data_IF_877106933462
#
_entry.id   IF_877106933462
#
_cell.length_a   1.000
_cell.length_b   1.000
_cell.length_c   1.000
_cell.angle_alpha   90.00
_cell.angle_beta   90.00
_cell.angle_gamma   90.00
#
_symmetry.space_group_name_H-M   'P 1'
#
loop_
_entity.id
_entity.type
_entity.pdbx_description
1 polymer ?
#
# COMPACT_ATOMS: atom_id res chain seq x y z
N UNK A 1 10.67 -0.69 0.09
CA UNK A 1 11.69 -1.94 0.28
C UNK A 1 10.52 -2.89 0.81
N UNK A 2 10.84 -4.18 1.76
CA UNK A 2 10.20 -5.03 2.87
C UNK A 2 9.52 -5.75 0.94
N UNK A 3 9.30 -7.14 1.33
CA UNK A 3 8.39 -8.18 0.73
C UNK A 3 9.53 -8.52 -0.85
N UNK A 4 10.57 -8.22 -0.89
CA UNK A 4 11.53 -8.90 -2.08
C UNK A 4 10.94 -7.80 -2.53
N UNK A 5 10.22 -6.81 -3.29
CA UNK A 5 10.07 -5.80 -3.88
C UNK A 5 11.06 -4.96 -4.27
N UNK A 6 12.44 -4.45 -3.67
CA UNK A 6 13.17 -3.42 -3.31
C UNK A 6 14.32 -3.33 -4.77
N UNK A 7 14.46 -4.43 -4.88
CA UNK A 7 15.44 -4.75 -6.31
C UNK A 7 14.53 -4.47 -7.36
N UNK A 8 15.06 -3.44 -7.91
CA UNK A 8 14.13 -3.06 -8.94
C UNK A 8 15.46 -2.96 -10.33
N UNK A 9 14.37 -2.92 -11.61
CA UNK A 9 15.51 -2.27 -12.93
C UNK A 9 15.60 -0.55 -12.69
N UNK A 10 16.05 -0.57 -14.02
CA UNK A 10 16.36 1.11 -14.62
C UNK A 10 14.73 1.88 -14.53
N UNK A 11 13.50 0.94 -15.03
CA UNK A 11 12.27 1.60 -14.79
C UNK A 11 11.56 1.88 -13.75
N UNK A 12 12.19 1.61 -12.78
CA UNK A 12 12.20 1.46 -11.16
C UNK A 12 11.26 0.06 -11.50
N UNK A 13 10.58 -0.51 -11.92
CA UNK A 13 9.80 -2.10 -11.94
C UNK A 13 10.31 -2.82 -10.93
N UNK A 14 10.02 -3.48 -10.13
CA UNK A 14 10.12 -4.60 -9.28
C UNK A 14 10.72 -6.02 -9.89
N UNK A 15 11.92 -6.10 -10.03
CA UNK A 15 12.39 -7.50 -10.67
C UNK A 15 11.60 -8.63 -10.18
N UNK A 16 11.29 -8.85 -9.14
CA UNK A 16 10.70 -10.19 -8.45
C UNK A 16 9.46 -10.45 -9.40
N UNK A 17 8.36 -9.19 -9.42
CA UNK A 17 7.43 -9.32 -10.55
C UNK A 17 7.47 -9.85 -11.59
N UNK A 18 8.21 -9.04 -12.43
CA UNK A 18 8.91 -9.58 -13.36
C UNK A 18 9.08 -10.53 -13.67
N UNK A 19 10.05 -11.39 -13.07
CA UNK A 19 10.25 -12.88 -12.92
C UNK A 19 9.28 -13.74 -12.58
N UNK A 20 8.52 -13.64 -11.73
CA UNK A 20 7.02 -14.15 -11.87
C UNK A 20 6.22 -14.58 -13.52
N UNK A 21 6.22 -13.00 -14.12
CA UNK A 21 5.38 -13.20 -14.97
C UNK A 21 6.00 -13.54 -16.14
N UNK A 22 7.51 -14.09 -16.63
CA UNK A 22 7.94 -15.11 -16.66
C UNK A 22 8.03 -16.18 -16.60
N UNK A 23 7.87 -16.80 -15.86
CA UNK A 23 7.31 -17.68 -15.18
C UNK A 23 6.30 -17.91 -15.72
N UNK A 24 5.30 -17.54 -15.16
CA UNK A 24 4.07 -17.44 -15.32
C UNK A 24 3.37 -18.11 -16.68
N UNK A 25 4.02 -17.52 -17.56
CA UNK A 25 3.96 -17.55 -19.18
C UNK A 25 5.23 -18.87 -19.92
N UNK A 26 5.83 -19.45 -18.79
CA UNK A 26 6.68 -20.29 -19.15
C UNK A 26 6.15 -21.46 -18.95
N UNK A 27 5.22 -21.78 -18.51
CA UNK A 27 3.84 -23.10 -17.88
C UNK A 27 2.99 -22.43 -18.45
N UNK A 28 2.44 -21.67 -19.14
CA UNK A 28 1.30 -20.93 -19.50
C UNK A 28 -0.13 -20.70 -19.07
N UNK A 29 0.05 -19.86 -17.49
CA UNK A 29 -0.77 -20.11 -16.51
C UNK A 29 -0.85 -18.38 -16.74
N UNK A 30 -1.93 -17.71 -16.00
CA UNK A 30 -2.18 -16.46 -15.88
C UNK A 30 -1.54 -15.79 -14.69
N UNK A 31 -1.02 -15.06 -14.74
CA UNK A 31 -0.68 -14.11 -13.87
C UNK A 31 -1.52 -12.78 -13.08
N UNK A 32 -1.78 -13.49 -11.56
CA UNK A 32 -2.60 -12.27 -11.13
C UNK A 32 -1.94 -11.78 -10.02
N UNK A 33 -1.78 -10.15 -9.84
CA UNK A 33 -1.47 -9.53 -8.63
C UNK A 33 -2.84 -8.85 -8.24
N UNK A 34 -2.58 -9.82 -6.71
CA UNK A 34 -3.37 -9.21 -5.66
C UNK A 34 -2.35 -7.36 -4.76
N UNK A 35 -3.13 -6.20 -5.74
CA UNK A 35 -2.60 -5.16 -5.50
C UNK A 35 -3.56 -4.38 -4.72
N UNK A 36 -4.20 -5.11 -3.23
CA UNK A 36 -5.42 -4.31 -2.77
C UNK A 36 -5.05 -3.88 -2.26
N UNK A 37 -3.72 -3.19 -1.90
CA UNK A 37 -2.98 -2.01 -0.85
C UNK A 37 -2.43 -0.78 -2.49
N UNK A 38 -3.07 -0.96 -3.68
CA UNK A 38 -2.08 -0.47 -4.78
C UNK A 38 -3.34 0.51 -5.48
N UNK A 39 -2.63 1.84 -6.04
CA UNK A 39 -3.54 2.66 -6.33
C UNK A 39 -3.07 2.76 -8.40
N UNK A 40 -4.17 2.45 -8.50
CA UNK A 40 -4.31 2.53 -10.57
C UNK A 40 -3.81 3.54 -10.59
N UNK A 41 -2.83 3.69 -11.91
CA UNK A 41 -2.45 4.36 -13.03
C UNK A 41 -1.23 5.36 -12.09
N UNK A 42 -0.95 5.56 -10.91
CA UNK A 42 0.26 6.25 -10.46
C UNK A 42 0.69 5.00 -9.56
N UNK A 43 0.46 3.86 -9.47
CA UNK A 43 1.40 2.39 -8.29
C UNK A 43 1.97 1.52 -9.71
N UNK A 44 2.02 0.91 -9.19
CA UNK A 44 2.36 -0.46 -10.35
C UNK A 44 1.66 -0.61 -11.55
N UNK A 45 2.39 -0.49 -12.25
CA UNK A 45 2.12 -0.17 -13.83
C UNK A 45 1.97 -2.06 -13.94
N UNK A 46 0.84 -2.37 -14.51
CA UNK A 46 0.50 -3.81 -14.83
C UNK A 46 1.34 -4.32 -16.14
N UNK A 47 1.21 -3.09 -16.96
CA UNK A 47 2.31 -3.62 -18.41
C UNK A 47 3.90 -3.84 -18.00
N UNK A 48 4.46 -3.17 -17.27
CA UNK A 48 5.28 -3.11 -16.73
C UNK A 48 5.86 -4.71 -15.87
N UNK A 49 5.02 -4.88 -15.41
CA UNK A 49 5.40 -6.33 -14.36
C UNK A 49 4.61 -7.28 -14.99
N UNK A 50 4.21 -7.30 -16.39
CA UNK A 50 3.82 -8.26 -17.58
C UNK A 50 2.46 -8.99 -16.68
N UNK A 51 1.68 -8.46 -15.54
CA UNK A 51 0.80 -9.71 -15.48
C UNK A 51 -0.43 -9.06 -16.14
N UNK A 52 -1.06 -10.34 -16.02
CA UNK A 52 -2.60 -10.57 -17.26
C UNK A 52 -3.58 -10.07 -16.33
N UNK A 53 -3.54 -10.12 -15.12
CA UNK A 53 -4.43 -9.09 -14.30
C UNK A 53 -3.89 -8.57 -13.01
N UNK A 54 -4.52 -7.54 -12.44
CA UNK A 54 -4.20 -6.99 -11.24
C UNK A 54 -5.40 -6.29 -10.45
N UNK A 55 -5.43 -6.79 -9.02
CA UNK A 55 -6.73 -6.70 -8.60
C UNK A 55 -6.57 -5.69 -7.28
N UNK A 56 -7.41 -4.69 -7.42
CA UNK A 56 -7.08 -3.42 -6.11
C UNK A 56 -8.78 -3.12 -5.12
N UNK A 57 -8.29 -2.84 -4.12
CA UNK A 57 -9.30 -2.85 -2.93
C UNK A 57 -9.20 -0.67 -3.34
N UNK A 58 -10.25 -0.47 -3.79
CA UNK A 58 -10.73 1.04 -4.02
C UNK A 58 -10.92 2.03 -2.68
N UNK A 59 -11.27 1.19 -1.98
CA UNK A 59 -11.71 2.04 -0.54
C UNK A 59 -10.37 2.57 0.56
N UNK A 60 -9.49 1.38 0.26
CA UNK A 60 -7.86 2.06 1.19
C UNK A 60 -7.19 3.22 0.41
N UNK A 61 -5.89 2.59 -0.44
CA UNK A 61 -4.82 3.73 -0.69
C UNK A 61 -5.60 4.66 -2.09
N UNK A 62 -6.98 4.23 -2.44
CA UNK A 62 -7.51 5.34 -3.77
C UNK A 62 -8.62 5.88 -3.24
N UNK A 63 -8.93 5.62 -2.28
CA UNK A 63 -9.82 6.70 -1.72
C UNK A 63 -11.62 6.59 -2.40
N UNK A 64 -11.91 5.96 -2.62
CA UNK A 64 -13.13 5.66 -3.37
C UNK A 64 -13.85 4.81 -1.66
N UNK A 65 -15.55 4.71 -2.30
CA UNK A 65 -15.98 4.05 -1.55
C UNK A 65 -16.06 2.37 -1.57
N UNK A 66 -16.09 1.53 -0.37
CA UNK A 66 -16.22 0.46 -0.99
C UNK A 66 -16.55 -0.47 -1.78
N UNK A 67 -15.46 -1.12 -2.51
CA UNK A 67 -15.52 -1.84 -3.90
C UNK A 67 -13.98 -2.01 -4.14
N UNK A 68 -14.01 -3.23 -5.28
CA UNK A 68 -12.91 -3.82 -6.04
C UNK A 68 -12.77 -2.90 -7.25
N UNK A 69 -11.92 -3.20 -7.56
CA UNK A 69 -11.10 -2.94 -9.17
C UNK A 69 -10.56 -4.30 -9.93
N UNK A 70 -10.39 -4.53 -10.67
CA UNK A 70 -9.71 -5.71 -11.68
C UNK A 70 -9.51 -4.66 -13.33
N UNK A 71 -7.80 -4.59 -13.59
CA UNK A 71 -7.74 -4.04 -14.33
C UNK A 71 -6.92 -5.26 -15.18
N UNK A 72 -7.03 -6.29 -16.68
CA UNK A 72 -6.48 -7.19 -16.89
C UNK A 72 -6.59 -7.20 -18.72
N UNK A 73 -5.99 -8.07 -19.15
CA UNK A 73 -6.45 -8.67 -20.61
C UNK A 73 -7.68 -9.08 -20.91
N UNK A 74 -8.14 -8.86 -21.77
CA UNK A 74 -9.31 -8.88 -22.22
C UNK A 74 -9.63 -10.77 -22.14
N UNK A 75 -8.79 -11.61 -22.79
CA UNK A 75 -8.81 -13.30 -22.83
C UNK A 75 -8.84 -13.77 -21.00
N UNK A 76 -8.54 -12.99 -20.39
CA UNK A 76 -8.95 -13.50 -19.14
C UNK A 76 -9.62 -12.98 -18.18
N UNK A 77 -10.49 -11.79 -18.36
CA UNK A 77 -11.14 -10.84 -17.97
C UNK A 77 -12.60 -11.37 -18.55
N UNK A 78 -12.72 -12.30 -19.68
CA UNK A 78 -13.91 -12.83 -19.84
C UNK A 78 -14.16 -13.93 -19.16
N UNK A 79 -13.55 -14.87 -18.38
CA UNK A 79 -13.40 -16.00 -17.85
C UNK A 79 -14.01 -15.30 -16.51
N UNK A 80 -13.01 -14.20 -15.82
CA UNK A 80 -13.61 -13.54 -14.61
C UNK A 80 -15.06 -13.02 -14.55
N UNK A 81 -15.25 -11.91 -15.32
CA UNK A 81 -16.92 -11.52 -15.94
C UNK A 81 -18.01 -12.36 -15.83
N UNK A 82 -17.62 -13.30 -16.62
CA UNK A 82 -18.36 -14.47 -16.38
C UNK A 82 -18.51 -15.39 -15.02
N UNK A 83 -17.74 -15.78 -14.24
CA UNK A 83 -17.76 -16.13 -12.96
C UNK A 83 -18.51 -15.33 -12.22
N UNK A 84 -18.23 -13.76 -12.27
CA UNK A 84 -18.88 -13.31 -11.40
C UNK A 84 -20.38 -12.85 -11.69
N UNK A 85 -20.87 -13.11 -12.86
CA UNK A 85 -21.96 -12.74 -13.43
C UNK A 85 -22.01 -11.47 -13.86
N UNK A 86 -21.08 -11.18 -14.50
CA UNK A 86 -21.24 -9.60 -14.80
C UNK A 86 -21.16 -9.68 -16.33
N UNK A 87 -21.05 -10.63 -16.57
CA UNK A 87 -21.41 -10.84 -18.44
C UNK A 87 -22.58 -11.67 -18.72
N UNK A 88 -23.30 -11.26 -19.59
CA UNK A 88 -24.56 -12.12 -20.50
C UNK A 88 -23.78 -12.87 -21.56
N UNK A 89 -24.96 -14.04 -21.75
CA UNK A 89 -24.30 -15.24 -22.56
C UNK A 89 -24.21 -14.96 -24.09
N UNK A 90 -24.10 -13.69 -24.30
CA UNK A 90 -24.46 -13.22 -25.35
C UNK A 90 -22.60 -12.53 -26.02
N UNK A 91 -22.18 -12.38 -27.43
CA UNK A 91 -21.29 -11.63 -27.73
C UNK A 91 -21.07 -10.01 -27.55
N UNK A 92 -19.92 -10.09 -27.25
CA UNK A 92 -20.01 -8.47 -26.69
C UNK A 92 -19.70 -8.49 -25.27
N UNK A 93 -18.25 -8.17 -24.71
CA UNK A 93 -18.03 -8.39 -23.29
C UNK A 93 -18.44 -7.29 -22.21
N UNK A 94 -18.27 -6.11 -23.17
CA UNK A 94 -18.95 -4.87 -22.26
C UNK A 94 -20.23 -4.02 -22.57
N UNK A 95 -21.02 -4.79 -23.25
CA UNK A 95 -22.42 -3.86 -23.55
C UNK A 95 -23.64 -4.32 -22.59
N UNK A 96 -23.76 -6.32 -21.69
CA UNK A 96 -24.22 -6.94 -21.45
C UNK A 96 -24.14 -7.02 -19.87
N UNK A 97 -24.46 -6.09 -18.76
CA UNK A 97 -24.23 -5.95 -17.47
C UNK A 97 -25.36 -6.11 -17.04
N UNK A 98 -25.79 -7.20 -16.08
CA UNK A 98 -26.81 -7.64 -15.35
C UNK A 98 -27.75 -7.98 -16.60
N UNK A 99 -27.38 -8.67 -17.63
CA UNK A 99 -27.76 -9.98 -18.62
C UNK A 99 -27.40 -11.06 -18.49
N UNK A 100 -26.43 -11.71 -17.41
CA UNK A 100 -25.47 -12.81 -16.71
C UNK A 100 -27.52 -13.63 -16.37
N UNK A 101 -27.88 -14.93 -16.50
CA UNK A 101 -28.01 -15.28 -15.64
C UNK A 101 -28.35 -14.94 -14.06
N UNK A 102 -27.10 -14.88 -13.41
CA UNK A 102 -26.88 -14.97 -12.10
C UNK A 102 -26.42 -13.47 -12.11
N UNK A 103 -26.42 -12.45 -11.24
CA UNK A 103 -25.54 -11.02 -10.64
C UNK A 103 -25.35 -11.69 -9.60
N UNK A 104 -23.83 -12.21 -8.98
CA UNK A 104 -24.03 -12.62 -8.02
C UNK A 104 -22.72 -11.68 -7.46
N UNK A 105 -22.23 -10.83 -8.06
CA UNK A 105 -21.58 -9.49 -7.15
C UNK A 105 -21.85 -7.83 -8.10
N UNK A 106 -22.78 -7.66 -7.64
CA UNK A 106 -23.45 -5.92 -8.03
C UNK A 106 -22.43 -5.06 -7.13
N UNK A 107 -21.76 -3.71 -7.48
CA UNK A 107 -21.17 -2.99 -6.50
C UNK A 107 -22.36 -1.73 -5.89
N UNK A 108 -23.04 -2.05 -6.22
CA UNK A 108 -24.05 -0.81 -6.35
C UNK A 108 -24.01 0.45 -6.68
N UNK A 109 -24.88 1.27 -7.08
CA UNK A 109 -24.66 2.64 -7.45
C UNK A 109 -23.76 3.49 -6.96
N UNK A 110 -23.22 3.35 -5.52
CA UNK A 110 -22.44 4.82 -4.82
C UNK A 110 -21.19 4.40 -4.43
N UNK A 111 -21.05 3.09 -5.05
CA UNK A 111 -19.40 2.24 -5.18
C UNK A 111 -19.03 2.31 -6.53
N UNK A 112 -19.93 2.53 -7.23
CA UNK A 112 -19.25 3.07 -8.94
C UNK A 112 -19.77 4.66 -8.82
N UNK A 113 -20.41 5.09 -8.55
CA UNK A 113 -20.44 6.72 -8.23
C UNK A 113 -18.67 7.22 -7.39
N UNK A 114 -18.70 6.61 -6.36
CA UNK A 114 -17.27 6.52 -6.19
C UNK A 114 -16.18 6.37 -6.91
N UNK A 115 -16.39 5.51 -7.45
CA UNK A 115 -15.51 4.60 -7.90
C UNK A 115 -14.52 5.03 -9.56
N UNK A 116 -15.58 6.08 -9.78
CA UNK A 116 -15.47 6.92 -11.41
C UNK A 116 -14.93 8.42 -10.73
N UNK A 117 -15.82 8.47 -9.51
CA UNK A 117 -14.42 9.66 -8.63
C UNK A 117 -13.32 9.77 -8.48
N UNK A 118 -13.06 8.66 -7.96
CA UNK A 118 -11.30 8.01 -7.41
C UNK A 118 -10.81 8.26 -8.81
N UNK A 119 -11.71 7.13 -9.55
CA UNK A 119 -10.60 7.08 -11.21
C UNK A 119 -10.29 8.08 -11.69
N UNK A 120 -11.32 9.29 -11.58
CA UNK A 120 -10.94 10.94 -12.39
C UNK A 120 -10.34 11.78 -12.13
N UNK A 121 -10.66 11.73 -10.55
CA UNK A 121 -9.39 12.21 -9.96
C UNK A 121 -7.89 11.56 -9.90
N UNK A 122 -7.60 10.27 -9.80
CA UNK A 122 -6.43 9.73 -10.70
C UNK A 122 -6.01 9.86 -11.98
N UNK A 123 -6.70 10.08 -13.59
CA UNK A 123 -6.13 10.13 -14.14
C UNK A 123 -5.82 12.04 -14.83
N UNK A 124 -7.04 12.74 -13.72
CA UNK A 124 -7.10 14.08 -14.83
C UNK A 124 -6.34 15.27 -13.15
N UNK A 125 -6.41 14.26 -12.47
CA UNK A 125 -5.37 15.22 -11.03
C UNK A 125 -4.95 14.09 -10.24
N UNK A 126 -3.90 13.66 -10.46
CA UNK A 126 -3.35 12.83 -9.53
C UNK A 126 -2.32 13.24 -8.68
N UNK A 127 -2.43 14.70 -9.12
CA UNK A 127 -1.34 15.10 -7.60
C UNK A 127 -1.82 15.29 -6.53
N UNK A 128 -3.10 15.48 -6.38
CA UNK A 128 -3.78 15.43 -4.70
C UNK A 128 -3.67 14.05 -3.74
N UNK A 129 -3.15 13.27 -4.53
CA UNK A 129 -2.31 12.06 -3.63
C UNK A 129 -1.04 11.76 -3.84
N UNK A 130 -0.25 12.42 -5.09
CA UNK A 130 0.95 12.15 -4.73
C UNK A 130 1.92 13.37 -3.97
N UNK A 131 1.72 14.57 -4.31
CA UNK A 131 2.03 16.25 -3.19
C UNK A 131 2.00 15.50 -1.84
N UNK A 132 0.37 15.15 -0.84
CA UNK A 132 0.97 14.45 0.34
C UNK A 132 1.86 13.50 0.73
N UNK A 133 2.36 12.56 -0.23
CA UNK A 133 3.22 11.49 0.12
C UNK A 133 4.58 11.89 0.03
N UNK A 134 4.67 13.31 -0.89
CA UNK A 134 6.03 14.07 -1.12
C UNK A 134 6.83 15.09 0.31
N UNK A 135 5.73 15.22 0.55
CA UNK A 135 5.52 16.23 1.59
C UNK A 135 5.74 15.41 3.01
N UNK A 136 5.09 14.43 3.31
CA UNK A 136 5.05 13.24 4.23
C UNK A 136 6.74 12.87 3.91
N UNK A 137 6.86 12.55 3.16
CA UNK A 137 7.97 12.28 3.12
C UNK A 137 9.49 13.20 3.44
N UNK A 138 9.29 14.25 3.19
CA UNK A 138 10.13 14.89 3.85
C UNK A 138 10.00 15.08 5.43
N UNK A 139 8.56 15.52 5.58
CA UNK A 139 8.68 15.85 6.91
C UNK A 139 8.91 14.61 8.04
N UNK A 140 9.15 12.99 7.66
CA UNK A 140 9.34 11.76 8.21
C UNK A 140 10.48 11.83 7.91
N UNK A 141 11.22 12.14 7.24
CA UNK A 141 12.64 12.42 7.33
C UNK A 141 13.22 13.31 8.51
N UNK A 142 12.77 14.55 8.36
CA UNK A 142 13.12 15.55 9.08
C UNK A 142 12.88 15.09 10.72
N UNK A 143 11.94 14.43 10.74
CA UNK A 143 12.04 13.84 12.19
C UNK A 143 12.54 12.44 12.77
N UNK A 144 13.02 11.63 12.00
CA UNK A 144 13.57 10.56 12.32
C UNK A 144 15.44 11.02 12.05
N UNK A 145 15.65 12.16 11.44
CA UNK A 145 17.13 12.69 11.62
C UNK A 145 17.29 13.01 13.06
N UNK A 146 16.26 13.50 14.15
CA UNK A 146 16.24 13.92 15.06
C UNK A 146 16.13 12.07 16.35
N UNK A 147 16.13 10.99 15.37
CA UNK A 147 16.09 10.07 16.30
C UNK A 147 16.88 9.70 16.69
N UNK A 148 17.14 8.59 17.36
CA UNK A 148 18.89 8.42 18.35
C UNK A 148 19.51 7.57 17.55
N UNK A 149 20.86 7.54 18.04
CA UNK A 149 21.85 7.38 16.67
C UNK A 149 21.62 6.01 15.75
N UNK A 150 21.49 4.77 16.45
CA UNK A 150 21.57 3.65 15.93
C UNK A 150 19.71 3.52 15.23
N UNK A 151 18.74 3.66 15.50
CA UNK A 151 17.16 4.34 14.54
C UNK A 151 17.32 5.24 13.81
N UNK A 152 18.38 6.31 13.46
CA UNK A 152 18.30 7.74 12.88
C UNK A 152 19.12 6.68 11.60
N UNK A 153 20.01 6.28 11.37
CA UNK A 153 20.56 5.52 10.73
C UNK A 153 20.64 4.11 9.96
N UNK A 154 19.78 3.20 11.00
CA UNK A 154 19.12 1.94 10.38
C UNK A 154 18.39 2.14 9.60
N UNK A 155 17.24 3.08 9.56
CA UNK A 155 15.90 3.22 8.81
C UNK A 155 15.89 3.49 7.51
N UNK A 156 15.41 2.57 6.03
CA UNK A 156 15.50 2.87 5.05
C UNK A 156 14.10 3.73 4.78
N UNK A 157 14.05 5.21 4.53
CA UNK A 157 12.73 6.33 4.89
C UNK A 157 12.73 6.20 2.68
N UNK A 158 11.69 5.64 2.03
CA UNK A 158 11.23 6.08 0.78
C UNK A 158 9.68 6.28 0.83
N UNK A 159 9.71 6.69 -0.41
CA UNK A 159 7.77 6.97 -0.82
C UNK A 159 7.69 5.65 -1.44
N UNK A 160 6.15 5.73 -1.58
CA UNK A 160 5.32 4.67 -2.04
C UNK A 160 4.07 5.00 -2.59
N UNK A 161 4.25 5.40 -3.89
CA UNK A 161 3.00 6.00 -4.86
C UNK A 161 2.07 4.66 -4.90
N UNK A 162 2.53 3.44 -5.02
CA UNK A 162 1.56 2.45 -5.01
C UNK A 162 0.69 2.64 -4.14
N UNK A 163 1.22 2.51 -2.91
CA UNK A 163 0.08 2.69 -1.60
C UNK A 163 0.14 4.10 -1.04
N UNK A 164 0.14 5.01 -1.67
CA UNK A 164 -0.01 6.45 -1.12
C UNK A 164 0.88 6.58 0.40
N UNK A 165 2.12 6.24 0.46
CA UNK A 165 2.46 6.23 2.07
C UNK A 165 3.91 6.69 2.15
N UNK A 166 4.63 7.06 2.99
CA UNK A 166 5.98 6.83 3.04
C UNK A 166 6.20 5.32 3.76
N UNK A 167 7.33 4.64 3.26
CA UNK A 167 7.42 3.07 3.65
C UNK A 167 8.94 3.36 5.19
N UNK A 168 8.88 3.14 6.21
CA UNK A 168 9.72 3.39 7.02
C UNK A 168 10.77 2.04 7.17
N UNK A 169 11.17 1.09 6.57
CA UNK A 169 12.06 0.01 6.61
C UNK A 169 13.26 -0.05 7.89
N UNK A 170 12.70 -0.83 8.63
CA UNK A 170 13.61 -1.06 9.71
C UNK A 170 14.41 -2.15 9.75
N UNK A 171 14.29 -3.03 9.44
CA UNK A 171 15.13 -4.63 8.94
C UNK A 171 16.64 -4.04 9.09
N UNK A 172 17.02 -3.11 7.87
CA UNK A 172 18.72 -2.84 8.37
C UNK A 172 19.25 -2.81 9.61
N UNK A 173 18.54 -2.09 10.76
CA UNK A 173 19.14 -2.42 11.91
C UNK A 173 19.64 -3.68 12.65
N UNK A 174 19.34 -4.70 11.77
CA UNK A 174 19.74 -6.19 11.54
C UNK A 174 21.30 -6.37 11.11
N UNK A 175 21.32 -5.54 10.03
CA UNK A 175 22.82 -5.51 9.68
C UNK A 175 23.84 -4.71 10.33
N UNK A 176 24.91 -6.29 10.87
CA UNK A 176 25.81 -5.89 11.94
C UNK A 176 26.01 -7.14 12.95
N UNK A 177 26.89 -6.79 14.29
CA UNK A 177 27.40 -7.88 15.27
C UNK A 177 26.55 -7.02 16.19
N UNK A 178 25.90 -6.10 16.17
CA UNK A 178 24.63 -6.04 17.24
C UNK A 178 23.27 -6.39 17.29
N UNK A 179 22.69 -6.30 18.54
CA UNK A 179 20.96 -6.37 18.61
C UNK A 179 20.50 -5.73 17.32
N UNK A 180 19.69 -6.23 16.79
CA UNK A 180 18.84 -5.25 15.98
C UNK A 180 17.19 -4.88 16.30
N UNK A 181 16.68 -4.11 16.25
CA UNK A 181 15.59 -3.10 16.11
C UNK A 181 14.35 -4.24 16.27
N UNK A 182 13.48 -4.87 17.52
CA UNK A 182 12.49 -6.09 17.18
C UNK A 182 12.13 -5.99 16.26
N UNK A 183 11.54 -7.14 15.52
CA UNK A 183 10.73 -7.07 14.56
C UNK A 183 9.37 -7.64 14.98
N UNK A 184 8.23 -7.09 14.22
CA UNK A 184 7.19 -7.99 14.91
C UNK A 184 6.52 -8.46 13.52
N UNK A 185 6.09 -9.46 13.15
CA UNK A 185 5.49 -9.92 11.90
C UNK A 185 4.25 -9.23 11.80
N UNK A 186 3.25 -9.84 10.73
CA UNK A 186 1.84 -9.94 10.11
C UNK A 186 1.16 -10.10 10.80
N UNK A 187 0.95 -11.50 11.84
CA UNK A 187 0.52 -11.99 12.54
C UNK A 187 0.54 -11.66 13.91
N UNK A 188 1.77 -10.80 14.15
CA UNK A 188 1.67 -10.38 15.66
C UNK A 188 0.35 -8.75 15.47
N UNK A 189 0.52 -8.25 14.10
CA UNK A 189 -0.36 -7.16 13.71
C UNK A 189 -2.15 -7.80 13.96
N UNK A 190 -2.30 -9.25 13.25
CA UNK A 190 -3.96 -9.55 13.64
C UNK A 190 -4.05 -10.10 15.01
N UNK A 191 -2.99 -10.97 15.19
CA UNK A 191 -3.16 -11.24 16.97
C UNK A 191 -3.33 -10.02 17.75
N UNK A 192 -2.99 -8.46 17.46
CA UNK A 192 -3.07 -7.48 18.58
C UNK A 192 -1.74 -7.54 19.17
N UNK A 193 -0.56 -8.14 19.06
CA UNK A 193 0.31 -8.57 20.18
C UNK A 193 2.12 -7.75 19.23
N UNK A 194 1.50 -6.76 18.53
CA UNK A 194 2.59 -5.75 17.63
C UNK A 194 2.81 -4.63 18.80
N UNK A 195 3.58 -4.55 19.17
CA UNK A 195 3.98 -3.93 20.19
C UNK A 195 4.11 -1.95 19.55
N UNK A 196 4.35 -1.82 18.88
CA UNK A 196 4.38 -0.77 17.52
C UNK A 196 2.94 -0.27 17.74
N UNK A 197 2.05 -1.21 17.39
CA UNK A 197 0.60 -0.54 16.87
C UNK A 197 -0.11 -0.48 18.50
N UNK A 198 0.07 -1.49 19.26
CA UNK A 198 -0.52 -0.91 20.72
C UNK A 198 -0.05 0.42 21.39
N UNK A 199 1.20 -0.21 21.15
CA UNK A 199 1.61 1.23 22.15
C UNK A 199 1.15 2.65 21.51
N UNK A 200 1.33 2.64 20.27
CA UNK A 200 0.37 3.99 19.47
C UNK A 200 -0.88 4.17 19.98
N UNK A 201 -1.47 2.96 20.03
CA UNK A 201 -3.03 3.92 20.81
C UNK A 201 -3.13 3.88 21.93
N UNK A 202 -2.46 2.91 22.82
CA UNK A 202 -2.16 3.82 24.24
C UNK A 202 -1.45 5.18 24.60
N UNK A 203 -0.81 5.63 23.09
CA UNK A 203 -0.16 6.76 23.32
C UNK A 203 -1.24 8.01 22.77
N UNK A 204 -2.88 7.62 22.76
CA UNK A 204 -3.04 8.56 21.56
C UNK A 204 -3.53 8.63 20.19
N UNK A 205 -2.14 7.90 19.34
CA UNK A 205 -1.92 8.38 18.35
C UNK A 205 -2.44 6.68 18.11
N UNK A 206 -3.53 7.06 16.62
CA UNK A 206 -4.07 6.15 16.07
C UNK A 206 -2.94 5.30 15.28
N UNK A 207 -2.63 3.84 15.36
CA UNK A 207 -2.00 3.49 14.63
C UNK A 207 -1.73 3.07 13.35
N UNK A 208 -0.44 2.88 12.99
CA UNK A 208 -0.31 2.56 11.17
C UNK A 208 -0.55 1.12 11.36
N UNK A 209 -0.01 1.01 9.85
CA UNK A 209 0.34 -0.82 9.26
C UNK A 209 1.47 -0.53 9.82
N UNK A 210 2.37 -1.90 10.44
CA UNK A 210 3.53 -1.79 10.65
C UNK A 210 3.56 -3.64 11.02
N UNK A 211 4.61 -4.03 10.19
CA UNK A 211 5.09 -5.57 10.35
C UNK A 211 5.98 -5.87 9.47
N UNK A 212 7.00 -7.05 9.74
CA UNK A 212 8.22 -7.61 9.01
C UNK A 212 9.11 -6.57 8.71
N UNK A 213 8.98 -5.73 9.66
CA UNK A 213 10.70 -5.21 9.58
C UNK A 213 10.04 -3.15 8.86
N UNK A 214 8.74 -3.11 8.83
CA UNK A 214 8.33 -2.13 7.73
C UNK A 214 7.24 -1.28 8.77
N UNK A 215 6.99 0.11 8.58
CA UNK A 215 6.14 0.90 9.06
C UNK A 215 5.72 1.46 7.81
N UNK A 216 3.88 1.73 7.69
CA UNK A 216 3.96 2.41 6.27
C UNK A 216 3.11 3.83 7.29
N UNK A 217 3.18 4.77 6.87
CA UNK A 217 2.57 6.37 7.01
C UNK A 217 1.76 6.42 6.24
N UNK A 218 0.38 6.99 6.36
CA UNK A 218 -0.62 7.53 5.17
C UNK A 218 -0.83 9.01 5.55
N UNK A 219 -1.22 9.85 4.74
CA UNK A 219 -2.42 10.69 4.46
C UNK A 219 -3.64 10.42 4.84
N UNK A 220 -4.48 11.12 5.31
CA UNK A 220 -5.44 10.77 5.56
C UNK A 220 -6.62 11.18 6.86
N UNK A 221 -7.26 10.36 7.52
CA UNK A 221 -8.09 10.67 8.55
C UNK A 221 -7.20 11.26 9.27
N UNK A 222 -8.06 12.75 10.05
CA UNK A 222 -7.46 12.99 10.95
C UNK A 222 -5.89 14.11 10.42
N UNK A 223 -5.14 13.70 9.61
CA UNK A 223 -3.69 14.21 8.95
C UNK A 223 -4.38 15.10 7.62
N UNK A 224 -4.91 15.46 7.13
CA UNK A 224 -5.27 15.83 5.63
C UNK A 224 -6.56 17.09 6.54
N UNK A 225 -6.59 18.28 5.11
CA UNK A 225 -8.13 19.11 5.38
C UNK A 225 -8.93 18.38 4.07
N UNK A 226 -10.07 19.02 3.74
CA UNK A 226 -11.18 18.77 2.81
C UNK A 226 -10.13 18.50 0.78
N UNK A 227 -9.60 19.66 1.22
CA UNK A 227 -8.42 19.76 -0.19
C UNK A 227 -7.48 18.53 -0.32
N UNK A 228 -7.27 17.63 1.05
CA UNK A 228 -6.30 17.17 0.60
C UNK A 228 -5.30 17.02 1.18
N UNK A 229 -4.42 18.45 1.77
CA UNK A 229 -3.72 19.03 1.68
C UNK A 229 -3.44 18.79 3.58
N UNK A 230 -1.90 18.28 4.10
CA UNK A 230 -1.50 17.86 5.16
C UNK A 230 -1.41 18.83 5.87
N UNK A 231 -2.18 18.53 7.16
CA UNK A 231 -2.34 18.99 8.67
C UNK A 231 -0.48 18.37 9.25
N UNK A 232 0.17 19.60 8.97
CA UNK A 232 1.94 19.31 9.21
C UNK A 232 1.95 18.97 10.53
N UNK A 233 1.49 20.08 11.12
CA UNK A 233 1.46 19.50 13.01
C UNK A 233 1.19 18.14 13.62
N UNK A 234 0.07 18.15 12.95
CA UNK A 234 -0.61 16.51 13.38
C UNK A 234 -0.10 15.31 12.93
N UNK A 235 0.70 15.59 11.82
CA UNK A 235 1.92 14.58 10.89
C UNK A 235 3.18 14.14 11.94
N UNK A 236 3.71 15.75 12.15
CA UNK A 236 4.42 15.45 13.07
C UNK A 236 4.57 14.83 14.82
N UNK A 237 3.56 15.40 15.00
CA UNK A 237 3.25 14.30 16.04
C UNK A 237 2.96 13.58 16.30
N UNK A 238 2.46 13.13 15.21
CA UNK A 238 2.31 11.20 15.06
C UNK A 238 3.76 10.58 14.62
N UNK A 239 4.26 11.21 14.21
CA UNK A 239 5.83 10.92 13.82
C UNK A 239 6.60 10.55 14.97
N UNK A 240 6.56 11.94 15.84
CA UNK A 240 6.93 11.83 17.06
C UNK A 240 6.81 10.79 17.74
N UNK A 241 5.69 10.85 18.17
CA UNK A 241 4.49 9.42 18.41
C UNK A 241 5.71 8.25 18.65
N UNK A 242 5.59 7.82 17.05
CA UNK A 242 6.26 6.76 16.75
C UNK A 242 7.65 6.76 17.49
N UNK A 243 8.15 7.54 16.74
CA UNK A 243 10.17 7.61 17.15
C UNK A 243 10.33 7.62 19.04
N UNK A 244 9.00 7.73 19.43
CA UNK A 244 9.68 8.09 21.16
C UNK A 244 8.77 6.61 21.32
N UNK A 245 8.21 6.14 21.12
CA UNK A 245 7.59 4.77 21.33
C UNK A 245 9.14 3.73 20.73
N UNK A 246 9.48 3.73 19.62
CA UNK A 246 10.34 3.28 19.06
C UNK A 246 11.93 3.18 20.27
N UNK A 247 12.07 4.45 20.71
CA UNK A 247 12.66 4.36 21.43
C UNK A 247 13.11 3.52 22.54
N UNK A 248 11.59 4.00 23.58
CA UNK A 248 11.03 2.94 24.39
C UNK A 248 11.35 1.46 24.16
N UNK A 249 10.95 0.62 22.98
CA UNK A 249 10.93 -0.51 23.01
C UNK A 249 12.53 -0.72 22.47
N UNK A 250 13.01 -0.03 21.99
CA UNK A 250 14.62 -0.26 21.32
C UNK A 250 15.54 -0.61 23.02
N UNK A 251 15.46 0.49 23.95
CA UNK A 251 16.00 0.66 25.21
C UNK A 251 15.40 -0.66 26.11
N UNK A 252 14.39 -1.50 26.05
CA UNK A 252 13.77 -2.75 26.53
C UNK A 252 14.18 -3.94 26.29
N UNK A 253 14.87 -3.29 24.32
CA UNK A 253 14.86 -5.02 23.91
C UNK A 253 16.79 -5.10 23.48
N UNK A 254 17.24 -3.29 24.55
CA UNK A 254 18.88 -3.95 24.43
C UNK A 254 19.44 -3.30 22.97
N UNK A 255 18.35 -2.78 22.42
CA UNK A 255 18.71 -2.26 20.86
C UNK A 255 19.94 -1.08 20.90
N UNK A 256 19.78 -0.19 21.72
CA UNK A 256 20.51 1.17 22.39
C UNK A 256 21.93 0.20 23.56
N UNK A 257 22.27 -0.44 23.83
CA UNK A 257 23.72 -0.97 24.57
C UNK A 257 22.52 -0.94 26.24
#
# INVERSE_FOLDING_TARGET
PGYGYGCKDADGTPRLLKHLAKLARDYNVPYVIDNAWGVPFIGTDITQVGADVMVYSMDKASGAATSGLIIGKEEVMTTIRRALGIHGDRWGTLSSYGKAAYVTQDPGKEALLSQIAALKALRDRPEVLLQPVDRLYEIVKEEFAQAPEPLARGVIISKSYNSTTVEINYEPTWKGDGLGFPIFSIEDMYAGTNILQTGLAQMGVIPTIAYDGNIFISPGLGTTNEEGELLEDRIRYGVRGLIRLMEIVGRYAGFFG
#
